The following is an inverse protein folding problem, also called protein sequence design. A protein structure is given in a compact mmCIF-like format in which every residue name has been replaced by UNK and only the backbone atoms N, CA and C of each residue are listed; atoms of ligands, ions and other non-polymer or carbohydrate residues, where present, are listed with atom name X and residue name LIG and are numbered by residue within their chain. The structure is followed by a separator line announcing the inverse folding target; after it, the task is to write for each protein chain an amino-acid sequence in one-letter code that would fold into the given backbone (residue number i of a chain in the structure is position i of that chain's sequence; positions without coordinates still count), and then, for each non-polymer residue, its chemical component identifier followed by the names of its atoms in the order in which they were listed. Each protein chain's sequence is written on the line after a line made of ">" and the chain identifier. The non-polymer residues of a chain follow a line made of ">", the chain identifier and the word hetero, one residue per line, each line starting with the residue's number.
data_IF_806814617846
#
_entry.id   IF_806814617846
#
_cell.length_a   1.000
_cell.length_b   1.000
_cell.length_c   1.000
_cell.angle_alpha   90.00
_cell.angle_beta   90.00
_cell.angle_gamma   90.00
#
_symmetry.space_group_name_H-M   'P 1'
#
loop_
_entity.id
_entity.type
_entity.pdbx_description
1 polymer ?
#
# COMPACT_ATOMS: atom_id res chain seq x y z
N UNK A 1 10.34 4.18 3.72
CA UNK A 1 10.29 5.12 2.62
C UNK A 1 9.39 5.50 2.24
N UNK A 2 8.63 6.55 2.10
CA UNK A 2 7.73 6.96 0.90
C UNK A 2 8.19 6.95 -0.38
N UNK A 3 8.21 6.18 -1.20
CA UNK A 3 8.30 6.09 -2.67
C UNK A 3 7.24 7.35 -3.27
N UNK A 4 7.70 8.42 -3.32
CA UNK A 4 6.71 9.44 -3.37
C UNK A 4 6.03 8.99 -4.57
N UNK A 5 4.92 9.05 -4.00
CA UNK A 5 3.08 8.87 -4.56
C UNK A 5 3.43 7.78 -5.75
N UNK A 6 4.09 6.81 -5.76
CA UNK A 6 4.20 6.00 -6.98
C UNK A 6 2.62 5.11 -6.47
N UNK A 7 1.90 5.08 -7.39
CA UNK A 7 0.62 4.49 -7.83
C UNK A 7 1.35 3.32 -8.30
N UNK A 8 1.61 1.81 -7.27
CA UNK A 8 2.52 0.55 -7.81
C UNK A 8 1.28 -0.46 -7.70
N UNK A 9 1.62 -1.26 -8.93
CA UNK A 9 0.73 -2.43 -8.75
C UNK A 9 2.77 -3.53 -8.41
N UNK A 10 2.42 -3.96 -7.66
CA UNK A 10 2.52 -5.56 -6.56
C UNK A 10 2.40 -6.39 -7.60
N UNK A 11 4.01 -6.97 -7.62
CA UNK A 11 3.81 -8.85 -7.66
C UNK A 11 3.23 -9.81 -6.72
N UNK A 12 1.64 -9.34 -6.57
CA UNK A 12 1.15 -10.02 -5.67
C UNK A 12 1.16 -11.74 -6.40
N UNK A 13 2.30 -12.68 -5.03
CA UNK A 13 2.06 -13.63 -6.18
C UNK A 13 0.89 -14.75 -6.65
N UNK A 14 0.59 -14.96 -7.67
CA UNK A 14 0.09 -15.81 -8.49
C UNK A 14 -0.25 -17.36 -7.82
N UNK A 15 -1.02 -16.78 -7.13
CA UNK A 15 -1.35 -18.14 -6.26
C UNK A 15 -2.30 -18.86 -6.83
N UNK A 16 -2.63 -19.68 -8.18
CA UNK A 16 -3.24 -20.17 -9.11
C UNK A 16 -2.47 -21.64 -8.72
N UNK A 17 -2.03 -22.10 -7.61
CA UNK A 17 -2.26 -23.46 -6.88
C UNK A 17 -2.67 -24.06 -5.91
N UNK A 18 -3.75 -23.74 -5.32
CA UNK A 18 -4.94 -24.49 -4.80
C UNK A 18 -5.01 -26.04 -5.06
N UNK A 19 -4.61 -27.10 -4.60
CA UNK A 19 -5.04 -28.49 -5.06
C UNK A 19 -6.58 -28.77 -5.50
N UNK A 20 -6.69 -27.88 -6.93
CA UNK A 20 -7.91 -28.54 -7.39
C UNK A 20 -7.61 -29.75 -8.16
N UNK A 21 -8.41 -30.69 -9.11
CA UNK A 21 -8.28 -31.74 -9.86
C UNK A 21 -8.00 -31.03 -10.92
N UNK A 22 -7.08 -31.96 -11.95
CA UNK A 22 -6.38 -30.96 -13.28
C UNK A 22 -7.25 -30.33 -14.18
N UNK A 23 -6.66 -28.67 -14.45
CA UNK A 23 -7.83 -27.90 -14.92
C UNK A 23 -7.36 -28.41 -16.57
N UNK A 24 -7.96 -28.75 -17.36
CA UNK A 24 -7.89 -29.02 -18.97
C UNK A 24 -6.46 -28.26 -19.30
N UNK A 25 -5.76 -28.40 -20.24
CA UNK A 25 -4.22 -28.00 -20.38
C UNK A 25 -5.06 -26.64 -21.14
N UNK A 26 -4.35 -25.56 -19.98
CA UNK A 26 -4.15 -23.99 -20.17
C UNK A 26 -3.16 -24.22 -21.56
N UNK A 27 -3.62 -23.60 -22.97
CA UNK A 27 -2.73 -22.89 -23.88
C UNK A 27 -1.37 -22.08 -22.89
N UNK A 28 -0.21 -22.72 -23.51
CA UNK A 28 1.51 -22.22 -23.06
C UNK A 28 0.97 -20.65 -22.93
N UNK A 29 1.15 -19.76 -22.00
CA UNK A 29 1.23 -18.39 -21.96
C UNK A 29 1.90 -17.33 -23.17
N UNK A 30 0.56 -16.68 -23.72
CA UNK A 30 1.21 -16.23 -24.60
C UNK A 30 1.68 -14.84 -24.53
N UNK A 31 2.91 -15.49 -24.70
CA UNK A 31 4.29 -13.99 -24.69
C UNK A 31 3.96 -12.75 -25.47
N UNK A 32 3.50 -11.83 -24.71
CA UNK A 32 3.53 -10.27 -25.87
C UNK A 32 4.29 -9.62 -25.99
N UNK A 33 4.48 -9.63 -27.09
CA UNK A 33 5.78 -8.35 -27.54
C UNK A 33 5.61 -7.17 -26.70
N UNK A 34 6.38 -6.66 -26.03
CA UNK A 34 6.43 -5.30 -25.17
C UNK A 34 5.83 -4.07 -26.10
N UNK A 35 6.13 -3.51 -27.69
CA UNK A 35 5.66 -3.14 -28.89
C UNK A 35 3.98 -3.31 -28.87
N UNK A 36 3.33 -5.08 -28.75
CA UNK A 36 2.14 -5.10 -28.70
C UNK A 36 1.14 -4.34 -27.29
N UNK A 37 1.65 -4.81 -26.03
CA UNK A 37 1.36 -4.38 -24.91
C UNK A 37 1.14 -2.46 -24.56
N UNK A 38 2.28 -2.31 -25.59
CA UNK A 38 1.86 -0.21 -25.15
C UNK A 38 0.93 0.15 -26.34
N UNK A 39 0.77 -0.63 -27.56
CA UNK A 39 -0.29 -0.47 -28.74
C UNK A 39 -1.55 -0.74 -28.15
N UNK A 40 -1.83 -1.42 -27.32
CA UNK A 40 -3.27 -1.21 -26.58
C UNK A 40 -3.40 -0.19 -25.07
N UNK A 41 -2.55 0.61 -24.97
CA UNK A 41 -2.46 1.70 -23.66
C UNK A 41 -4.10 1.93 -24.20
N UNK A 42 -4.03 2.64 -25.47
CA UNK A 42 -5.23 3.74 -25.38
C UNK A 42 -6.23 2.99 -25.46
N UNK A 43 -6.63 1.70 -25.98
CA UNK A 43 -7.80 0.92 -26.34
C UNK A 43 -8.25 0.44 -24.11
N UNK A 44 -6.79 0.10 -23.38
CA UNK A 44 -7.22 -0.16 -22.14
C UNK A 44 -7.47 1.12 -21.66
N UNK A 45 -7.16 2.22 -21.63
CA UNK A 45 -7.44 3.76 -21.14
C UNK A 45 -8.63 3.97 -21.59
N UNK A 46 -9.29 3.82 -22.69
CA UNK A 46 -10.58 3.80 -22.68
C UNK A 46 -11.93 3.09 -22.26
N UNK A 47 -11.13 1.66 -21.85
CA UNK A 47 -12.32 0.53 -21.05
C UNK A 47 -12.03 1.39 -19.40
N UNK A 48 -10.95 1.24 -18.87
CA UNK A 48 -10.67 1.44 -17.90
C UNK A 48 -11.42 2.88 -17.43
N UNK A 49 -11.57 4.33 -18.11
CA UNK A 49 -12.16 5.25 -17.90
C UNK A 49 -13.72 4.81 -18.64
N UNK A 50 -14.23 3.76 -19.37
CA UNK A 50 -15.63 3.89 -19.68
C UNK A 50 -16.03 3.15 -17.90
N UNK A 51 -15.13 2.25 -18.02
CA UNK A 51 -16.11 1.43 -16.34
C UNK A 51 -16.02 1.95 -14.91
N UNK A 52 -14.39 2.76 -14.81
CA UNK A 52 -14.36 3.42 -13.55
C UNK A 52 -15.65 4.90 -13.76
N UNK A 53 -15.31 5.44 -14.63
CA UNK A 53 -16.98 6.51 -15.04
C UNK A 53 -15.86 7.52 -14.73
N UNK A 54 -14.56 7.49 -14.82
CA UNK A 54 -13.87 8.98 -14.99
C UNK A 54 -13.49 9.24 -16.27
N UNK A 55 -13.45 10.32 -16.21
CA UNK A 55 -12.70 11.16 -17.77
C UNK A 55 -11.13 10.67 -17.85
N UNK A 56 -10.86 10.40 -19.00
CA UNK A 56 -9.16 10.86 -19.55
C UNK A 56 -9.06 12.31 -19.69
N UNK A 57 -8.46 12.82 -19.13
CA UNK A 57 -8.66 14.26 -19.34
C UNK A 57 -7.29 14.61 -20.60
N UNK A 58 -6.01 14.15 -20.65
CA UNK A 58 -4.88 13.51 -21.77
C UNK A 58 -4.71 11.89 -21.99
N UNK A 59 -3.95 11.81 -22.53
CA UNK A 59 -2.88 10.51 -22.54
C UNK A 59 -2.31 10.71 -21.78
N UNK A 60 -2.09 9.08 -20.97
CA UNK A 60 -0.79 8.78 -20.08
C UNK A 60 0.16 8.35 -21.00
N UNK A 61 1.34 8.74 -20.70
CA UNK A 61 2.45 8.26 -21.62
C UNK A 61 3.18 7.41 -20.72
N UNK A 62 3.83 6.32 -21.66
CA UNK A 62 4.11 5.21 -20.79
C UNK A 62 5.48 4.82 -21.41
N UNK A 63 6.22 3.62 -20.60
CA UNK A 63 7.65 3.14 -20.56
C UNK A 63 7.94 2.21 -20.01
N UNK A 64 8.82 1.29 -20.81
CA UNK A 64 9.15 -0.29 -20.22
C UNK A 64 10.41 -0.03 -19.43
N UNK A 65 10.63 -0.58 -18.84
CA UNK A 65 12.26 -0.45 -18.54
C UNK A 65 12.24 -1.82 -17.56
N UNK A 66 13.95 -2.35 -17.54
CA UNK A 66 14.14 -3.32 -17.21
C UNK A 66 14.59 -3.22 -15.45
N UNK A 67 14.75 -4.33 -14.94
CA UNK A 67 14.58 -4.41 -13.69
C UNK A 67 16.30 -3.27 -13.01
N UNK A 68 16.99 -3.59 -13.81
CA UNK A 68 18.36 -2.65 -13.47
C UNK A 68 18.09 -1.14 -13.48
N UNK A 69 17.06 -0.51 -14.61
CA UNK A 69 17.11 0.96 -14.32
C UNK A 69 15.86 0.93 -13.52
N UNK A 70 15.12 0.33 -13.24
CA UNK A 70 13.98 0.41 -12.03
C UNK A 70 14.97 0.67 -10.61
N UNK A 71 16.28 -0.37 -10.46
CA UNK A 71 16.90 -0.33 -9.34
C UNK A 71 17.49 0.84 -9.02
N UNK A 72 18.31 1.50 -10.07
CA UNK A 72 18.67 2.86 -10.47
C UNK A 72 18.07 3.75 -10.18
N UNK A 73 16.68 4.42 -10.98
CA UNK A 73 15.98 4.73 -10.51
C UNK A 73 15.65 4.93 -9.18
N UNK A 74 15.22 4.40 -8.11
CA UNK A 74 14.80 3.45 -6.99
C UNK A 74 16.38 4.15 -6.17
N UNK A 75 17.99 3.76 -6.38
CA UNK A 75 18.77 4.07 -5.79
C UNK A 75 18.38 5.60 -6.13
N UNK A 76 18.32 6.55 -7.12
CA UNK A 76 18.40 7.85 -6.93
C UNK A 76 17.71 8.54 -5.98
N UNK A 77 16.22 8.17 -6.31
CA UNK A 77 15.28 8.69 -4.92
C UNK A 77 15.74 8.70 -3.87
N UNK A 78 16.33 7.43 -3.19
CA UNK A 78 16.68 7.02 -2.05
C UNK A 78 17.85 7.95 -1.88
N UNK A 79 18.66 8.41 -2.59
CA UNK A 79 19.97 9.45 -2.86
C UNK A 79 19.43 10.91 -2.52
N UNK A 80 18.34 11.16 -2.98
CA UNK A 80 17.49 12.80 -2.09
C UNK A 80 17.89 12.79 -0.80
N UNK A 81 17.87 14.29 -0.51
CA UNK A 81 18.58 14.38 0.77
C UNK A 81 16.99 14.56 1.83
N UNK A 82 15.90 14.53 1.45
CA UNK A 82 14.63 14.24 1.95
C UNK A 82 14.49 12.91 1.99
N UNK A 83 14.61 12.42 1.22
CA UNK A 83 14.24 11.02 1.36
C UNK A 83 15.20 10.07 2.09
N UNK A 84 16.52 10.44 2.07
CA UNK A 84 17.53 9.56 2.59
C UNK A 84 17.30 9.89 4.06
N UNK A 85 17.44 11.02 4.35
CA UNK A 85 16.73 11.63 6.16
C UNK A 85 15.70 10.84 6.81
N UNK A 86 14.61 10.82 5.96
CA UNK A 86 13.04 10.19 6.45
C UNK A 86 13.16 8.44 6.57
N UNK A 87 14.10 8.09 5.36
CA UNK A 87 14.56 7.05 5.60
C UNK A 87 15.18 6.63 6.43
N UNK A 88 16.26 7.12 6.69
CA UNK A 88 17.12 6.71 7.82
C UNK A 88 16.60 6.77 9.58
N UNK A 89 15.31 8.02 9.50
CA UNK A 89 14.63 8.13 10.64
C UNK A 89 13.88 6.94 11.15
N UNK A 90 13.34 6.75 10.08
CA UNK A 90 12.18 5.64 10.05
C UNK A 90 12.53 4.11 10.34
N UNK A 91 13.92 3.69 9.79
CA UNK A 91 14.82 2.85 10.24
C UNK A 91 14.89 3.26 11.73
N UNK A 92 15.41 3.77 11.66
CA UNK A 92 16.27 3.83 12.88
C UNK A 92 14.52 3.56 13.98
N UNK A 93 13.98 4.05 14.39
CA UNK A 93 12.26 4.34 14.68
C UNK A 93 11.91 2.70 15.25
N UNK A 94 12.02 2.36 13.62
CA UNK A 94 11.52 0.68 13.19
C UNK A 94 12.69 -0.33 14.07
N UNK A 95 13.60 0.02 14.07
CA UNK A 95 14.47 -0.72 14.84
C UNK A 95 14.79 -0.65 16.35
N UNK A 96 13.91 0.54 16.90
CA UNK A 96 14.22 1.17 18.29
C UNK A 96 12.69 0.73 18.66
N UNK A 97 12.22 0.31 18.39
CA UNK A 97 10.75 -0.52 18.30
C UNK A 97 10.72 -2.01 18.26
N UNK A 98 11.59 -2.67 17.75
CA UNK A 98 12.26 -4.26 17.48
C UNK A 98 11.15 -4.54 16.40
N UNK A 99 10.57 -3.85 15.55
CA UNK A 99 9.78 -3.96 14.16
C UNK A 99 10.77 -4.49 13.53
N UNK A 100 11.94 -4.35 13.41
CA UNK A 100 13.33 -4.90 12.54
C UNK A 100 14.31 -4.62 13.29
N UNK A 101 15.26 -5.89 12.45
CA UNK A 101 16.28 -6.37 13.45
C UNK A 101 17.27 -5.10 13.28
N UNK A 102 17.98 -4.81 14.78
CA UNK A 102 18.54 -3.81 15.03
C UNK A 102 19.59 -3.33 14.12
N UNK A 103 20.69 -3.91 13.58
CA UNK A 103 21.64 -3.91 12.21
C UNK A 103 21.15 -4.21 11.12
N UNK A 104 19.78 -4.09 10.86
CA UNK A 104 19.35 -4.14 9.38
C UNK A 104 19.64 -2.81 8.39
N UNK A 105 20.08 -3.43 7.48
CA UNK A 105 20.13 -2.06 6.66
C UNK A 105 18.25 -2.01 6.22
N UNK A 106 18.00 -0.85 6.55
CA UNK A 106 16.66 -0.60 6.23
C UNK A 106 16.29 -0.20 4.76
N UNK A 107 17.34 0.77 4.39
CA UNK A 107 17.00 1.30 2.87
C UNK A 107 17.80 0.71 1.76
N UNK A 108 18.63 -0.29 2.28
CA UNK A 108 18.86 -1.53 1.13
C UNK A 108 17.92 -2.61 0.93
N UNK A 109 17.18 -2.85 2.28
CA UNK A 109 16.21 -3.60 1.77
C UNK A 109 14.47 -2.90 1.53
N UNK A 110 14.25 -2.19 1.67
CA UNK A 110 13.41 -1.72 0.85
C UNK A 110 14.07 -1.74 -0.70
N UNK A 111 14.95 -1.13 -0.90
CA UNK A 111 15.24 -0.91 -1.92
C UNK A 111 15.38 -2.36 -2.84
N UNK A 112 15.33 -3.40 -2.30
CA UNK A 112 15.56 -4.92 -2.76
C UNK A 112 14.36 -5.83 -3.10
N UNK A 113 13.17 -5.04 -1.97
CA UNK A 113 12.21 -5.86 -2.32
C UNK A 113 11.57 -4.91 -3.29
N UNK A 114 11.48 -3.69 -3.48
CA UNK A 114 10.96 -2.81 -4.33
C UNK A 114 11.18 -3.12 -5.43
N UNK A 115 12.74 -3.23 -6.51
CA UNK A 115 13.19 -3.74 -7.27
C UNK A 115 12.79 -5.33 -7.84
N UNK A 116 12.19 -5.95 -6.67
CA UNK A 116 11.53 -7.33 -6.95
C UNK A 116 10.25 -7.11 -7.19
N UNK A 117 9.71 -6.65 -6.83
CA UNK A 117 8.41 -6.91 -6.50
C UNK A 117 7.04 -5.40 -7.54
N UNK A 118 7.60 -4.76 -7.93
CA UNK A 118 6.95 -3.82 -8.94
C UNK A 118 6.98 -4.36 -10.03
N UNK A 119 5.49 -4.41 -10.27
CA UNK A 119 5.33 -4.64 -11.96
C UNK A 119 5.18 -4.09 -12.54
N UNK A 120 4.48 -2.58 -12.03
CA UNK A 120 4.26 -1.61 -12.92
C UNK A 120 4.31 -0.31 -11.67
N UNK A 121 4.68 0.56 -11.91
CA UNK A 121 4.26 2.34 -11.48
C UNK A 121 3.74 3.17 -12.72
N UNK A 122 2.83 3.67 -11.89
CA UNK A 122 2.57 5.35 -12.35
C UNK A 122 3.20 5.92 -11.37
N UNK A 123 4.00 7.66 -11.95
CA UNK A 123 4.53 8.23 -11.67
C UNK A 123 3.73 10.11 -11.83
N UNK A 124 3.29 10.40 -10.03
CA UNK A 124 2.58 11.72 -10.49
C UNK A 124 3.40 13.17 -10.62
N UNK A 125 4.87 12.92 -10.60
CA UNK A 125 5.28 14.19 -11.19
C UNK A 125 6.04 13.76 -12.63
N UNK A 126 6.18 12.78 -13.00
CA UNK A 126 6.29 13.14 -14.47
C UNK A 126 4.80 12.80 -15.62
N UNK A 127 4.28 12.15 -14.72
CA UNK A 127 2.75 11.80 -15.56
C UNK A 127 2.71 10.79 -16.04
N UNK A 128 3.40 9.83 -15.88
CA UNK A 128 3.93 8.52 -16.89
C UNK A 128 3.87 7.49 -16.04
N UNK A 129 3.35 6.44 -16.64
CA UNK A 129 2.87 4.94 -16.39
C UNK A 129 4.59 3.94 -16.68
N UNK A 130 4.87 3.01 -16.14
CA UNK A 130 6.08 2.33 -16.29
C UNK A 130 5.90 0.84 -16.03
N UNK A 131 5.84 0.29 -16.82
CA UNK A 131 6.13 -1.18 -16.96
C UNK A 131 7.18 -1.97 -16.68
N UNK A 132 7.71 -2.95 -15.83
CA UNK A 132 8.44 -3.94 -15.59
C UNK A 132 8.23 -4.71 -16.86
N UNK A 133 9.62 -4.76 -17.52
CA UNK A 133 9.65 -5.99 -18.64
C UNK A 133 9.02 -7.45 -18.51
N UNK A 134 10.00 -7.68 -16.72
CA UNK A 134 9.28 -8.97 -16.11
C UNK A 134 7.98 -8.97 -16.01
N UNK A 135 6.50 -8.31 -16.32
CA UNK A 135 5.69 -8.48 -16.13
C UNK A 135 5.32 -9.35 -17.50
N UNK A 136 5.66 -8.95 -18.59
CA UNK A 136 5.03 -8.77 -20.23
C UNK A 136 5.74 -11.19 -20.37
N UNK A 137 6.20 -11.72 -19.23
CA UNK A 137 6.14 -13.32 -19.42
C UNK A 137 4.57 -13.74 -19.26
N UNK A 138 3.45 -13.18 -18.74
CA UNK A 138 2.53 -13.63 -18.75
C UNK A 138 1.36 -11.96 -19.78
N UNK A 139 1.24 -12.32 -20.48
CA UNK A 139 0.08 -11.72 -21.64
C UNK A 139 -0.95 -10.74 -20.72
N UNK A 140 -1.86 -11.58 -20.53
CA UNK A 140 -2.68 -11.31 -19.49
C UNK A 140 -2.74 -10.60 -18.71
N UNK A 141 -2.11 -11.36 -17.45
CA UNK A 141 -1.05 -10.64 -16.46
C UNK A 141 -1.14 -9.01 -16.69
N UNK A 142 0.09 -9.26 -18.03
CA UNK A 142 0.88 -7.74 -18.41
C UNK A 142 -0.50 -6.43 -18.65
N UNK A 143 -1.68 -7.19 -19.24
CA UNK A 143 -2.56 -6.14 -19.58
C UNK A 143 -3.51 -5.47 -18.33
N UNK A 144 -3.42 -6.16 -17.03
CA UNK A 144 -3.97 -5.98 -16.12
C UNK A 144 -2.77 -5.38 -15.09
N UNK A 145 -2.01 -5.12 -15.39
CA UNK A 145 -0.93 -4.41 -14.30
C UNK A 145 -0.75 -3.30 -15.55
N UNK A 146 -1.28 -3.12 -16.15
CA UNK A 146 -1.24 -1.95 -17.74
C UNK A 146 -2.52 -1.37 -17.28
N UNK A 147 -4.13 -2.24 -16.56
CA UNK A 147 -5.10 -1.37 -16.15
C UNK A 147 -5.38 -0.59 -14.92
N UNK A 148 -4.38 -0.75 -14.27
CA UNK A 148 -4.18 -0.81 -12.58
C UNK A 148 -3.30 0.50 -13.09
N UNK A 149 -2.14 0.86 -14.10
CA UNK A 149 -1.29 1.75 -13.87
C UNK A 149 -2.21 2.53 -14.67
N UNK A 150 -2.61 2.52 -15.73
CA UNK A 150 -3.49 3.44 -16.41
C UNK A 150 -4.40 4.31 -15.66
N UNK A 151 -5.35 3.32 -14.16
CA UNK A 151 -6.24 3.63 -13.59
C UNK A 151 -5.33 4.55 -12.85
N UNK A 152 -4.37 4.51 -12.03
CA UNK A 152 -3.35 5.31 -11.65
C UNK A 152 -3.65 6.88 -11.91
N UNK A 153 -3.20 6.87 -13.48
CA UNK A 153 -3.04 7.78 -14.14
C UNK A 153 -4.71 8.81 -14.64
N UNK A 154 -5.68 7.97 -14.07
CA UNK A 154 -7.25 8.25 -13.77
C UNK A 154 -7.52 9.23 -13.11
N UNK A 155 -6.73 8.54 -11.60
CA UNK A 155 -6.98 9.04 -10.76
C UNK A 155 -6.20 10.11 -10.51
N UNK A 156 -4.93 10.48 -10.65
CA UNK A 156 -4.15 11.80 -10.88
C UNK A 156 -4.69 12.45 -11.18
N UNK A 157 -5.57 12.48 -12.43
CA UNK A 157 -5.97 13.32 -13.52
C UNK A 157 -7.67 13.96 -12.79
N UNK A 158 -8.23 13.12 -12.05
CA UNK A 158 -9.07 13.89 -11.42
C UNK A 158 -9.26 14.18 -9.98
N UNK A 159 -8.01 13.66 -9.41
CA UNK A 159 -8.05 13.97 -7.65
C UNK A 159 -6.64 14.67 -7.36
N UNK A 160 -5.85 14.73 -8.31
CA UNK A 160 -4.45 15.18 -7.93
C UNK A 160 -3.83 14.28 -7.07
N UNK A 161 -3.27 13.45 -7.38
CA UNK A 161 -2.68 12.08 -6.57
C UNK A 161 -1.82 12.67 -5.59
N UNK A 162 -0.39 13.58 -6.14
CA UNK A 162 0.21 14.12 -5.12
C UNK A 162 0.06 15.24 -4.16
N UNK A 163 -1.27 15.88 -4.43
CA UNK A 163 -1.57 16.73 -3.34
C UNK A 163 -2.37 15.40 -2.14
N UNK A 164 -3.66 14.53 -3.17
CA UNK A 164 -3.97 14.07 -2.19
C UNK A 164 -3.40 12.88 -1.46
N UNK A 165 -1.92 12.28 -1.39
CA UNK A 165 -1.46 11.71 -0.56
C UNK A 165 0.15 12.59 -0.21
N UNK A 166 -0.40 14.02 0.27
CA UNK A 166 0.85 14.98 0.67
C UNK A 166 0.01 15.05 2.00
N UNK A 167 0.30 13.87 2.86
CA UNK A 167 0.06 14.03 4.17
C UNK A 167 1.17 14.10 4.87
N UNK A 168 1.26 15.14 6.30
CA UNK A 168 2.23 15.27 7.08
C UNK A 168 3.67 14.21 7.61
N UNK A 169 4.54 14.03 7.35
CA UNK A 169 5.37 12.81 7.83
C UNK A 169 5.28 12.38 8.74
N UNK A 170 4.50 13.07 10.29
CA UNK A 170 4.30 12.99 11.34
C UNK A 170 2.73 12.10 11.01
N UNK A 171 2.05 11.77 10.02
CA UNK A 171 0.83 10.96 10.15
C UNK A 171 0.97 10.16 9.47
N UNK A 172 1.51 8.95 9.65
CA UNK A 172 2.08 7.77 8.90
C UNK A 172 0.64 7.04 8.98
N UNK A 173 -0.07 6.44 9.54
CA UNK A 173 -1.32 6.02 9.73
C UNK A 173 -2.49 6.43 8.84
N UNK A 174 -2.69 7.73 8.32
CA UNK A 174 -3.25 8.73 7.70
C UNK A 174 -2.97 8.59 6.34
N UNK A 175 -1.54 8.43 6.14
CA UNK A 175 -0.72 7.93 5.10
C UNK A 175 -1.19 6.39 4.42
N UNK A 176 -1.03 5.66 5.11
CA UNK A 176 -1.17 4.22 4.69
C UNK A 176 -2.84 4.09 4.19
N UNK A 177 -3.92 4.95 5.18
CA UNK A 177 -4.93 4.66 4.89
C UNK A 177 -5.52 5.41 3.32
N UNK A 178 -4.94 6.55 3.12
CA UNK A 178 -4.88 7.29 1.65
C UNK A 178 -4.84 5.80 0.43
N UNK A 179 -3.56 6.03 1.21
CA UNK A 179 -2.91 4.73 -0.25
C UNK A 179 -3.72 3.22 -0.43
N UNK A 180 -4.20 2.88 0.91
CA UNK A 180 -5.08 1.67 0.67
C UNK A 180 -6.59 2.01 -0.02
N UNK A 181 -6.74 3.33 -0.12
CA UNK A 181 -8.02 4.25 -1.00
C UNK A 181 -7.59 4.06 -2.09
N UNK A 182 -6.35 4.29 -2.87
CA UNK A 182 -5.69 4.65 -3.81
C UNK A 182 -5.74 3.09 -4.41
N UNK A 183 -4.80 2.03 -3.76
CA UNK A 183 -4.59 1.11 -4.00
C UNK A 183 -6.08 -0.22 -4.26
N UNK A 184 -7.03 -0.14 -3.15
CA UNK A 184 -8.02 -0.78 -3.51
C UNK A 184 -9.25 -0.29 -4.65
N UNK A 185 -8.97 0.97 -5.01
CA UNK A 185 -10.11 1.38 -6.21
C UNK A 185 -9.01 0.86 -7.38
N UNK A 186 -7.34 0.51 -7.36
CA UNK A 186 -6.95 -0.12 -8.23
C UNK A 186 -7.45 -1.57 -8.42
N UNK A 187 -7.26 -2.10 -7.68
CA UNK A 187 -7.34 -3.30 -7.50
C UNK A 187 -8.96 -3.95 -7.36
N UNK A 188 -9.43 -3.39 -6.96
CA UNK A 188 -11.26 -3.19 -7.31
C UNK A 188 -11.53 -3.13 -9.18
N UNK A 189 -10.97 -2.03 -9.34
CA UNK A 189 -11.57 -2.08 -11.44
C UNK A 189 -10.48 -2.87 -12.13
N UNK A 190 -9.59 -3.38 -11.53
CA UNK A 190 -8.80 -4.44 -12.22
C UNK A 190 -9.31 -6.06 -12.20
N UNK A 191 -10.30 -6.11 -10.94
CA UNK A 191 -11.01 -7.62 -10.97
C UNK A 191 -12.50 -6.93 -11.92
N UNK A 192 -12.95 -6.04 -11.55
CA UNK A 192 -14.07 -5.29 -12.93
C UNK A 192 -14.21 -5.65 -14.19
N UNK A 193 -12.60 -5.35 -14.88
CA UNK A 193 -12.02 -5.44 -15.84
C UNK A 193 -12.02 -6.60 -16.21
N UNK A 194 -11.79 -7.60 -15.40
CA UNK A 194 -11.44 -9.36 -15.99
C UNK A 194 -12.74 -9.93 -15.99
N UNK A 195 -13.80 -9.42 -15.00
CA UNK A 195 -15.44 -10.33 -14.80
C UNK A 195 -15.91 -9.83 -15.88
N UNK A 196 -15.99 -8.31 -16.12
CA UNK A 196 -16.73 -7.80 -17.40
C UNK A 196 -16.21 -8.39 -18.64
N UNK A 197 -15.09 -9.11 -19.11
CA UNK A 197 -14.59 -9.73 -20.35
C UNK A 197 -14.91 -10.83 -20.21
N UNK A 198 -15.24 -11.52 -19.63
CA UNK A 198 -16.03 -12.64 -19.42
C UNK A 198 -17.41 -12.68 -19.07
N UNK A 199 -17.62 -11.36 -19.02
CA UNK A 199 -19.52 -11.22 -19.45
C UNK A 199 -20.14 -11.48 -17.54
N UNK A 200 -19.37 -11.53 -16.91
CA UNK A 200 -19.81 -11.87 -15.53
C UNK A 200 -20.08 -10.26 -14.52
N UNK A 201 -20.80 -10.07 -14.25
CA UNK A 201 -21.52 -8.71 -13.43
C UNK A 201 -20.38 -8.56 -12.22
N UNK A 202 -20.40 -6.88 -11.80
CA UNK A 202 -19.45 -6.75 -10.41
C UNK A 202 -19.89 -7.19 -9.25
N UNK A 203 -18.96 -8.31 -8.28
CA UNK A 203 -19.34 -9.19 -7.87
C UNK A 203 -19.57 -8.74 -6.23
N UNK A 204 -19.13 -7.41 -5.60
CA UNK A 204 -19.04 -6.57 -4.77
C UNK A 204 -20.87 -6.54 -3.77
N UNK A 205 -21.83 -6.77 -4.72
CA UNK A 205 -22.98 -7.08 -3.55
C UNK A 205 -22.87 -8.29 -2.86
N UNK A 206 -21.96 -9.59 -2.62
CA UNK A 206 -21.91 -10.62 -2.18
C UNK A 206 -20.35 -10.20 -1.20
N UNK A 207 -20.34 -9.67 0.30
CA UNK A 207 -19.08 -9.22 0.99
C UNK A 207 -18.08 -10.58 0.92
N UNK A 208 -18.54 -12.00 1.11
CA UNK A 208 -17.91 -12.84 1.21
C UNK A 208 -16.94 -13.14 -0.48
N UNK A 209 -17.00 -12.20 -1.40
CA UNK A 209 -16.47 -12.55 -2.35
C UNK A 209 -14.93 -11.31 -2.25
N UNK A 210 -14.92 -10.31 -1.51
CA UNK A 210 -14.39 -9.51 -1.19
C UNK A 210 -12.99 -10.12 0.00
N UNK A 211 -13.91 -10.96 0.85
CA UNK A 211 -12.79 -11.23 2.42
C UNK A 211 -12.52 -12.72 1.73
N UNK A 212 -13.06 -12.93 0.39
CA UNK A 212 -12.16 -14.30 -0.21
C UNK A 212 -11.07 -13.97 -1.16
N UNK A 213 -11.20 -12.68 -1.45
CA UNK A 213 -9.92 -12.57 -2.73
C UNK A 213 -9.11 -11.72 -1.50
N UNK A 214 -9.11 -10.47 0.20
CA UNK A 214 -8.19 -10.38 0.68
C UNK A 214 -7.53 -11.60 0.89
N UNK A 215 -8.24 -13.02 1.05
CA UNK A 215 -7.10 -13.93 1.95
C UNK A 215 -6.43 -14.84 0.84
N UNK A 216 -7.13 -14.79 -0.27
CA UNK A 216 -6.27 -15.38 -1.20
C UNK A 216 -5.06 -14.29 -2.03
N UNK A 217 -4.77 -13.12 -1.53
CA UNK A 217 -3.87 -12.38 -1.52
C UNK A 217 -2.79 -12.57 -0.39
N UNK A 218 -3.33 -12.69 0.95
CA UNK A 218 -3.40 -12.93 2.37
C UNK A 218 -2.15 -14.29 2.17
N UNK A 219 -1.86 -14.94 1.64
CA UNK A 219 -1.08 -16.08 1.10
C UNK A 219 0.78 -15.68 0.64
N UNK A 220 1.09 -16.19 1.73
CA UNK A 220 2.88 -15.53 1.32
C UNK A 220 3.28 -16.19 -0.18
N UNK A 221 3.94 -15.81 -0.85
CA UNK A 221 4.66 -16.11 -1.78
C UNK A 221 5.81 -17.30 -2.15
N UNK A 222 6.09 -17.29 -3.15
CA UNK A 222 7.25 -18.39 -3.63
C UNK A 222 8.89 -18.10 -2.74
N UNK A 223 8.80 -17.58 -1.89
CA UNK A 223 10.01 -17.24 -0.76
C UNK A 223 10.69 -15.75 -1.57
N UNK A 224 10.33 -15.26 -1.91
CA UNK A 224 11.03 -13.77 -2.81
C UNK A 224 11.22 -13.08 -1.45
N UNK A 225 11.65 -11.79 -1.94
CA UNK A 225 12.45 -10.80 -0.81
C UNK A 225 11.12 -10.03 -0.04
N UNK A 226 9.87 -10.08 -0.70
CA UNK A 226 8.79 -9.39 0.39
C UNK A 226 8.35 -10.51 1.37
N UNK A 227 8.50 -11.86 1.11
CA UNK A 227 8.15 -12.96 1.97
C UNK A 227 9.39 -12.97 2.88
N UNK A 228 10.84 -12.53 2.85
CA UNK A 228 11.70 -12.57 3.82
C UNK A 228 12.05 -11.43 4.63
N UNK A 229 11.08 -9.92 4.00
CA UNK A 229 10.73 -9.00 4.82
C UNK A 229 10.60 -9.49 6.18
N UNK A 230 11.07 -8.68 7.41
CA UNK A 230 10.43 -8.35 8.46
C UNK A 230 8.41 -8.04 8.16
N UNK A 231 8.22 -8.73 9.50
CA UNK A 231 6.84 -8.25 9.06
C UNK A 231 6.21 -7.16 9.45
N UNK A 232 6.17 -6.32 10.28
CA UNK A 232 6.18 -4.81 9.82
C UNK A 232 6.28 -4.54 8.62
N UNK A 233 7.30 -4.78 7.51
CA UNK A 233 7.36 -3.98 6.60
C UNK A 233 6.59 -4.89 5.43
N UNK A 234 6.42 -6.41 5.35
CA UNK A 234 5.70 -6.90 4.75
C UNK A 234 4.11 -6.67 4.18
N UNK A 235 3.71 -6.42 5.76
CA UNK A 235 2.45 -6.04 6.03
C UNK A 235 1.98 -4.82 5.78
N UNK A 236 3.14 -3.34 5.70
CA UNK A 236 2.78 -2.19 5.43
C UNK A 236 2.74 -2.21 4.06
N UNK A 237 3.31 -3.05 3.47
CA UNK A 237 3.60 -2.69 1.96
C UNK A 237 2.53 -3.78 1.28
N UNK A 238 1.49 -4.59 1.94
CA UNK A 238 0.43 -5.55 1.03
C UNK A 238 -1.11 -4.70 1.72
N UNK A 239 -1.07 -4.39 3.12
CA UNK A 239 -2.00 -3.52 3.69
C UNK A 239 -3.09 -2.59 2.43
N UNK A 240 -2.55 -1.75 1.72
CA UNK A 240 -2.73 -0.70 0.78
C UNK A 240 -3.95 -1.61 -0.23
N UNK A 241 -3.39 -2.83 -0.78
CA UNK A 241 -3.68 -3.74 -1.36
C UNK A 241 -5.35 -4.60 -0.92
N UNK A 242 -5.09 -5.28 -0.01
CA UNK A 242 -5.83 -5.97 0.43
C UNK A 242 -7.20 -5.53 1.29
N UNK A 243 -6.96 -4.91 2.24
CA UNK A 243 -7.70 -3.85 3.06
C UNK A 243 -8.47 -2.95 2.38
N UNK A 244 -7.35 -1.95 1.40
CA UNK A 244 -8.41 -1.60 0.66
C UNK A 244 -9.04 -1.62 -0.42
N UNK A 245 -8.73 -3.04 -1.17
CA UNK A 245 -9.69 -4.01 -1.98
C UNK A 245 -10.95 -3.56 -1.07
N UNK A 246 -11.25 -4.46 0.31
CA UNK A 246 -12.29 -4.84 0.73
C UNK A 246 -12.67 -3.21 1.43
N UNK A 247 -12.27 -2.66 1.57
CA UNK A 247 -13.10 -0.88 2.07
C UNK A 247 -13.68 -0.72 0.88
N UNK A 248 -13.18 -0.57 -0.84
CA UNK A 248 -13.59 -0.39 -1.47
C UNK A 248 -14.67 -0.86 -2.16
N UNK A 249 -14.59 -2.43 -2.34
CA UNK A 249 -15.60 -2.94 -2.19
C UNK A 249 -16.79 -3.01 -1.24
N UNK A 250 -16.48 -2.34 0.06
CA UNK A 250 -17.27 -2.21 1.08
C UNK A 250 -18.83 -0.64 0.47
N UNK A 251 -17.73 0.04 -0.03
CA UNK A 251 -18.26 1.26 -0.35
C UNK A 251 -18.51 0.81 -2.16
N UNK A 252 -18.83 0.06 -2.94
CA UNK A 252 -18.96 -0.33 -4.04
C UNK A 252 -20.33 -1.71 -4.24
N UNK A 253 -20.60 -2.15 -2.85
CA UNK A 253 -21.41 -2.94 -3.13
C UNK A 253 -22.61 -2.94 -3.40
N UNK A 254 -23.26 -1.97 -3.85
CA UNK A 254 -24.55 -1.65 -4.40
C UNK A 254 -24.67 -0.52 -4.95
N UNK A 255 -23.51 0.39 -4.72
CA UNK A 255 -23.63 1.68 -4.80
C UNK A 255 -22.58 2.31 -6.40
N UNK A 256 -22.70 2.93 -7.73
CA UNK A 256 -21.73 3.21 -8.56
C UNK A 256 -20.79 4.00 -7.75
N UNK A 257 -19.54 3.91 -8.75
CA UNK A 257 -18.32 4.50 -8.38
C UNK A 257 -18.41 5.37 -7.98
N UNK A 258 -19.35 6.36 -8.16
CA UNK A 258 -19.39 7.88 -6.95
C UNK A 258 -18.91 7.39 -5.91
N UNK A 259 -19.45 6.77 -5.08
CA UNK A 259 -19.72 6.43 -3.85
C UNK A 259 -17.85 6.08 -3.76
N UNK A 260 -16.77 5.78 -4.20
CA UNK A 260 -15.74 5.99 -3.86
C UNK A 260 -15.39 7.32 -4.62
N UNK A 261 -15.45 7.96 -5.85
CA UNK A 261 -15.38 9.28 -5.80
C UNK A 261 -15.42 10.69 -4.44
N UNK A 262 -16.13 9.97 -4.21
CA UNK A 262 -16.69 10.76 -2.57
C UNK A 262 -15.64 10.25 -1.44
N UNK A 263 -14.93 9.24 -1.50
CA UNK A 263 -13.95 8.76 -0.82
C UNK A 263 -12.69 9.60 -0.79
N UNK A 264 -12.23 10.33 -2.50
CA UNK A 264 -11.11 10.82 -2.73
C UNK A 264 -11.39 12.53 -2.56
N UNK A 265 -12.95 13.12 -1.97
CA UNK A 265 -13.35 13.96 -1.53
C UNK A 265 -13.35 14.00 0.04
N UNK A 266 -13.34 13.55 0.65
CA UNK A 266 -13.23 12.94 2.30
C UNK A 266 -12.48 11.48 2.63
N UNK A 267 -10.87 11.38 2.33
CA UNK A 267 -10.44 10.45 2.30
C UNK A 267 -10.99 10.00 3.69
N UNK A 268 -9.79 8.90 4.15
CA UNK A 268 -10.21 8.03 5.68
C UNK A 268 -9.45 8.23 5.80
N UNK A 269 -8.89 8.16 7.70
CA UNK A 269 -8.31 9.07 8.41
C UNK A 269 -7.19 8.06 9.17
N UNK A 270 -7.81 6.99 8.66
CA UNK A 270 -6.87 5.79 9.92
C UNK A 270 -7.23 4.34 8.86
N UNK A 271 -6.14 3.73 9.47
CA UNK A 271 -6.06 2.52 9.06
C UNK A 271 -7.01 1.40 9.78
N UNK A 272 -7.55 2.08 11.10
CA UNK A 272 -9.22 1.46 11.79
C UNK A 272 -10.40 1.80 10.32
N UNK A 273 -10.19 2.61 9.54
CA UNK A 273 -11.33 3.18 8.95
C UNK A 273 -11.15 2.17 7.53
N UNK A 274 -10.08 1.82 7.15
CA UNK A 274 -9.88 0.87 6.34
C UNK A 274 -10.37 -0.40 6.62
N UNK A 275 -9.77 -0.86 7.94
CA UNK A 275 -10.55 -2.24 8.22
C UNK A 275 -11.93 -2.56 8.93
N UNK A 276 -12.25 -1.56 8.84
CA UNK A 276 -14.07 -1.31 9.28
C UNK A 276 -14.59 -0.14 8.96
N UNK A 277 -15.05 -0.50 8.08
CA UNK A 277 -15.96 0.20 6.94
C UNK A 277 -17.01 1.08 7.24
N UNK A 278 -17.55 0.92 8.24
CA UNK A 278 -18.40 1.36 9.19
C UNK A 278 -18.26 2.16 9.55
N UNK A 279 -16.95 2.83 10.38
CA UNK A 279 -16.38 3.63 11.04
C UNK A 279 -16.44 4.49 10.61
N UNK A 280 -15.87 4.56 9.03
CA UNK A 280 -15.31 5.43 8.17
C UNK A 280 -17.02 5.98 7.91
N UNK A 281 -18.09 5.53 7.82
CA UNK A 281 -18.97 5.98 7.40
C UNK A 281 -20.02 6.42 7.92
N UNK A 282 -19.55 6.24 9.55
CA UNK A 282 -19.80 6.78 10.69
C UNK A 282 -19.24 8.53 10.88
N UNK A 283 -18.01 8.66 9.94
CA UNK A 283 -17.70 9.81 10.02
C UNK A 283 -16.71 9.37 11.81
N UNK A 284 -16.25 7.87 11.71
CA UNK A 284 -15.60 8.12 13.45
C UNK A 284 -14.23 8.89 12.97
N UNK A 285 -13.72 9.61 13.89
CA UNK A 285 -12.54 10.11 13.73
C UNK A 285 -11.30 10.25 14.94
N UNK A 286 -10.30 9.60 14.62
CA UNK A 286 -9.48 9.48 15.32
C UNK A 286 -8.83 10.34 16.01
N UNK A 287 -8.66 10.00 17.52
CA UNK A 287 -8.29 10.94 18.89
C UNK A 287 -6.88 11.45 18.46
N UNK A 288 -6.56 12.76 18.42
CA UNK A 288 -5.47 13.43 18.18
C UNK A 288 -4.63 13.32 19.32
N UNK A 289 -3.39 12.85 19.47
CA UNK A 289 -2.74 12.66 20.16
C UNK A 289 -1.47 13.64 19.85
N UNK A 290 -0.84 14.59 20.67
CA UNK A 290 0.27 15.12 20.81
C UNK A 290 1.30 14.73 21.88
N UNK A 291 2.64 14.42 21.35
CA UNK A 291 3.54 14.15 22.59
C UNK A 291 4.79 14.71 22.19
N UNK A 292 5.57 15.33 23.04
CA UNK A 292 6.81 16.35 22.94
C UNK A 292 7.66 15.41 24.18
N UNK A 293 9.08 16.17 23.87
CA UNK A 293 10.18 15.24 24.49
C UNK A 293 10.05 15.72 26.11
N UNK A 294 9.95 14.77 26.66
CA UNK A 294 10.07 14.97 28.15
C UNK A 294 11.28 15.46 28.77
N UNK A 295 10.53 16.89 29.71
CA UNK A 295 11.65 17.80 30.29
C UNK A 295 12.48 16.68 30.80
N UNK A 296 12.43 15.82 31.68
CA UNK A 296 13.67 15.27 31.93
C UNK A 296 14.99 14.63 30.80
N UNK A 297 14.13 14.19 29.78
CA UNK A 297 15.23 13.75 28.64
C UNK A 297 15.91 14.54 28.31
N UNK A 298 16.32 16.28 28.71
CA UNK A 298 17.69 16.76 28.28
C UNK A 298 18.76 16.41 27.49
N UNK A 299 18.73 16.79 26.18
CA UNK A 299 19.84 16.49 25.52
C UNK A 299 19.39 15.35 24.16
N UNK A 300 17.93 14.86 24.30
CA UNK A 300 17.62 14.19 23.55
C UNK A 300 16.73 14.83 22.44
N UNK A 301 16.12 14.95 21.37
CA UNK A 301 15.69 14.83 20.70
C UNK A 301 14.57 14.50 19.83
N UNK A 302 12.93 14.68 19.38
CA UNK A 302 12.50 13.55 18.57
C UNK A 302 13.51 13.18 17.11
N UNK A 303 13.55 12.48 17.04
CA UNK A 303 14.08 12.19 15.35
C UNK A 303 12.85 11.23 14.34
N UNK A 304 12.29 11.02 14.95
CA UNK A 304 10.91 10.00 14.49
C UNK A 304 9.52 10.77 15.33
N UNK A 305 8.47 10.77 15.11
CA UNK A 305 7.09 11.36 15.49
C UNK A 305 6.14 10.19 14.21
N UNK A 306 5.32 9.69 14.44
CA UNK A 306 4.27 8.78 13.59
C UNK A 306 2.72 8.60 14.57
N UNK A 307 1.86 8.44 13.86
CA UNK A 307 0.76 7.93 14.28
C UNK A 307 1.31 6.33 13.73
N UNK A 308 0.83 5.67 14.41
CA UNK A 308 0.73 4.06 14.06
C UNK A 308 -1.01 3.54 13.25
N UNK A 309 -1.72 3.55 14.00
CA UNK A 309 -3.26 3.08 13.61
C UNK A 309 -3.28 1.84 14.24
N UNK A 310 -4.75 1.07 13.91
CA UNK A 310 -4.69 -0.16 14.69
C UNK A 310 -3.73 -1.00 13.71
N UNK A 311 -3.11 -1.25 13.00
CA UNK A 311 -2.32 -1.42 11.70
C UNK A 311 -1.38 -1.85 12.43
N UNK A 312 -0.64 -0.74 12.47
CA UNK A 312 1.08 -0.04 12.77
C UNK A 312 1.27 -0.95 14.47
N UNK A 313 -0.41 -0.68 15.63
CA UNK A 313 -0.02 -1.32 16.95
C UNK A 313 -0.36 -2.57 16.61
N UNK A 314 -1.18 -3.19 15.82
CA UNK A 314 -1.39 -5.04 15.78
C UNK A 314 -0.13 -5.40 15.10
N UNK A 315 0.67 -4.53 14.06
CA UNK A 315 2.24 -4.54 13.64
C UNK A 315 3.63 -4.88 14.53
N UNK A 316 3.53 -3.67 15.64
CA UNK A 316 4.19 -4.38 16.69
C UNK A 316 3.41 -5.50 17.28
N UNK A 317 2.89 -5.56 17.77
CA UNK A 317 2.65 -7.02 18.78
C UNK A 317 3.14 -8.60 18.35
N UNK A 318 2.77 -8.26 16.52
CA UNK A 318 3.47 -9.41 15.89
C UNK A 318 4.57 -9.32 15.54
N UNK A 319 5.60 -8.46 15.31
CA UNK A 319 6.81 -8.43 15.48
C UNK A 319 7.87 -8.55 17.06
N UNK A 320 6.91 -8.60 18.26
CA UNK A 320 7.12 -9.18 19.29
C UNK A 320 6.73 -10.78 19.49
N UNK A 321 6.13 -11.27 18.63
CA UNK A 321 6.31 -12.95 19.10
C UNK A 321 4.62 -12.79 18.86
N UNK A 322 3.90 -11.94 18.96
CA UNK A 322 2.12 -12.22 19.14
C UNK A 322 1.84 -12.63 17.57
N UNK A 323 0.68 -13.98 18.13
CA UNK A 323 -0.04 -14.47 16.62
C UNK A 323 -1.09 -13.43 15.87
N UNK A 324 -1.17 -13.76 14.84
CA UNK A 324 -2.01 -12.54 14.03
C UNK A 324 -3.48 -12.42 14.74
N UNK A 325 -4.13 -13.24 15.33
CA UNK A 325 -5.38 -13.24 15.55
C UNK A 325 -5.47 -12.61 16.74
N UNK A 326 -4.44 -12.87 17.76
CA UNK A 326 -4.66 -12.27 19.15
C UNK A 326 -3.66 -10.79 19.10
N UNK A 327 -2.81 -10.51 18.05
CA UNK A 327 -2.81 -9.08 17.66
C UNK A 327 -3.54 -8.07 17.26
N UNK A 328 -4.13 -8.80 16.06
CA UNK A 328 -5.68 -8.20 15.54
C UNK A 328 -6.58 -7.82 16.77
N UNK A 329 -7.02 -9.01 17.78
CA UNK A 329 -8.15 -8.56 18.28
C UNK A 329 -7.49 -7.64 19.41
N UNK A 330 -6.14 -7.58 19.80
CA UNK A 330 -5.95 -6.33 20.44
C UNK A 330 -5.20 -5.50 19.77
N UNK A 331 -5.58 -5.09 18.92
CA UNK A 331 -5.55 -3.52 18.06
C UNK A 331 -6.98 -2.97 17.94
N UNK A 332 -7.86 -4.11 17.94
CA UNK A 332 -9.35 -3.29 17.52
C UNK A 332 -9.76 -2.82 18.78
N UNK A 333 -10.42 -1.67 18.36
CA UNK A 333 -10.96 -0.83 19.91
C UNK A 333 -9.92 0.45 19.78
N UNK A 334 -8.92 1.02 18.86
CA UNK A 334 -7.63 1.27 19.05
C UNK A 334 -8.36 2.92 18.55
N UNK A 335 -8.67 3.76 19.37
CA UNK A 335 -9.20 5.07 19.36
C UNK A 335 -8.26 6.37 18.97
N UNK A 336 -7.09 6.15 18.92
CA UNK A 336 -5.57 7.09 18.64
C UNK A 336 -4.59 6.99 19.02
N UNK A 337 -3.36 7.13 18.37
CA UNK A 337 -2.09 7.22 19.36
C UNK A 337 -0.84 8.21 18.65
N UNK A 338 0.09 8.16 19.20
CA UNK A 338 1.39 9.21 18.73
C UNK A 338 2.68 8.20 19.13
N UNK A 339 3.40 7.94 18.28
CA UNK A 339 4.57 7.07 18.64
C UNK A 339 5.96 7.94 18.33
N UNK A 340 6.87 8.55 19.32
CA UNK A 340 8.50 9.33 18.90
C UNK A 340 9.14 7.92 19.49
N UNK A 341 10.31 8.23 18.74
CA UNK A 341 11.51 7.67 19.26
C UNK A 341 12.55 9.31 19.10
N UNK A 342 13.13 9.78 20.31
CA UNK A 342 14.09 10.17 20.98
C UNK A 342 15.56 9.75 20.54
N UNK A 343 16.26 10.45 20.41
CA UNK A 343 18.08 10.37 20.17
C UNK A 343 18.47 11.64 20.79
N UNK A 344 19.56 11.45 20.79
CA UNK A 344 20.88 12.11 20.62
C UNK A 344 21.67 12.36 19.75
N UNK A 345 21.70 14.13 19.67
CA UNK A 345 22.50 14.67 18.11
C UNK A 345 23.89 13.61 17.71
N UNK A 346 23.79 13.00 16.63
CA UNK A 346 24.86 12.66 15.93
C UNK A 346 24.63 11.04 16.90
N UNK A 347 23.85 10.34 17.29
CA UNK A 347 23.90 8.99 17.62
C UNK A 347 23.06 8.05 16.42
N UNK A 348 23.57 7.01 16.19
CA UNK A 348 23.66 6.39 14.98
C UNK A 348 22.88 4.88 15.45
N UNK A 349 22.84 4.27 16.73
CA UNK A 349 22.45 3.00 17.74
C UNK A 349 20.78 3.46 17.59
N UNK A 350 19.78 2.54 16.85
CA UNK A 350 18.54 2.32 17.45
C UNK A 350 19.06 1.87 18.98
N UNK A 351 19.55 1.03 19.70
CA UNK A 351 19.60 0.80 20.72
C UNK A 351 19.28 1.51 21.89
N UNK A 352 20.00 2.68 21.51
CA UNK A 352 20.38 3.94 22.88
C UNK A 352 19.09 5.29 22.42
N UNK A 353 18.49 5.19 21.57
CA UNK A 353 16.97 5.61 21.27
C UNK A 353 16.33 5.72 22.78
N UNK A 354 15.10 6.17 22.21
CA UNK A 354 13.99 6.47 23.55
C UNK A 354 13.04 6.26 22.77
N UNK A 355 12.04 4.92 23.29
CA UNK A 355 10.88 5.06 22.58
C UNK A 355 9.85 5.20 23.15
N UNK A 356 8.76 6.29 22.75
CA UNK A 356 7.48 6.65 23.88
C UNK A 356 6.23 6.40 22.97
N UNK A 357 5.01 6.00 23.15
CA UNK A 357 3.95 5.61 22.54
C UNK A 357 3.24 6.46 23.79
N UNK A 358 2.01 6.99 23.51
CA UNK A 358 0.37 7.09 23.92
C UNK A 358 -0.16 6.47 23.21
N UNK A 359 -1.65 5.76 23.67
CA UNK A 359 -2.65 5.71 22.81
C UNK A 359 -3.79 5.86 23.58
N UNK A 360 -4.89 6.33 22.93
CA UNK A 360 -6.29 5.88 23.48
C UNK A 360 -6.94 5.12 23.10
N UNK A 361 -8.07 4.51 23.77
CA UNK A 361 -8.78 3.23 23.28
C UNK A 361 -10.28 4.18 23.13
N UNK A 362 -11.13 3.08 22.70
CA UNK A 362 -12.60 3.41 22.54
C UNK A 362 -13.26 2.99 24.00
N UNK A 363 -12.57 2.10 24.96
CA UNK A 363 -13.05 1.80 25.95
C UNK A 363 -11.90 1.52 26.82
N UNK A 364 -12.46 1.35 28.30
CA UNK A 364 -11.66 0.48 29.29
C UNK A 364 -11.30 -0.71 29.15
N UNK A 365 -11.58 -1.52 28.46
CA UNK A 365 -11.61 -2.68 28.16
C UNK A 365 -10.65 -3.51 27.34
N UNK A 366 -10.64 -2.11 26.19
CA UNK A 366 -9.61 -1.99 25.15
C UNK A 366 -8.38 -1.88 25.21
N UNK A 367 -8.25 -1.12 26.30
CA UNK A 367 -7.36 -0.23 26.91
C UNK A 367 -6.40 -1.45 27.50
#
# INVERSE_FOLDING_TARGET
>A
MRFRVLGVALLLANTAQAEQPAPAPKDAPKKISLEALLSRTDAVAREVSKLRGLPLKRSIPNEVIDKDELRKRLLAIANEDKTKRETAAEGFALARWGMIPLRMDYQAMLIDVLSDQIAGYYDPDTKKLTISKSAGDDGDWAELVLAHEIQHGLQDQNFDLKKFEDVPDSEGDASIARRALVEGDGIALMIEIMLKRQGIASPWSNPAVADALEKAMSVPGAGDSLDKAPVAIRESMIFPYRSGLTFVAALRRRQPWSAVDAAFAKPPRSTEQILHPERYLADDKPVPIAIDAPASLRGYTVRHSTVWGELGFGLYLRSHGIDPATATGAAEGWGGDRVIVLARDGETRPERGIAIARTEWDSEADA
#
